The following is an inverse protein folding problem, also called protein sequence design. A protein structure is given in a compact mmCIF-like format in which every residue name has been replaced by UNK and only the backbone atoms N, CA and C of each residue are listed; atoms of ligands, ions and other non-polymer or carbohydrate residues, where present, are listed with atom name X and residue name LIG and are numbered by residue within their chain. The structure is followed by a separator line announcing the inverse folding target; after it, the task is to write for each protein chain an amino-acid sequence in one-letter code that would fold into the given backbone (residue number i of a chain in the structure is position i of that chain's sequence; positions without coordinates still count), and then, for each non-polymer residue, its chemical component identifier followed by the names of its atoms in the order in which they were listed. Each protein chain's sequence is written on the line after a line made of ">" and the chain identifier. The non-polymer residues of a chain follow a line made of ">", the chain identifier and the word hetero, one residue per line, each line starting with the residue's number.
data_IF_545947369131
#
_entry.id   IF_545947369131
#
_cell.length_a   1.000
_cell.length_b   1.000
_cell.length_c   1.000
_cell.angle_alpha   90.00
_cell.angle_beta   90.00
_cell.angle_gamma   90.00
#
_symmetry.space_group_name_H-M   'P 1'
#
loop_
_entity.id
_entity.type
_entity.pdbx_description
1 polymer ?
#
# COMPACT_ATOMS: atom_id res chain seq x y z
N UNK A 1 4.18 -24.46 -4.47
CA UNK A 1 5.30 -23.74 -3.86
C UNK A 1 4.96 -23.30 -2.69
N UNK A 2 6.18 -22.79 -1.37
CA UNK A 2 5.91 -22.22 -0.55
C UNK A 2 5.94 -20.95 0.12
N UNK A 3 5.27 -20.09 0.52
CA UNK A 3 5.57 -18.88 0.93
C UNK A 3 6.97 -18.02 0.86
N UNK A 4 7.86 -19.24 1.29
CA UNK A 4 9.44 -18.63 1.20
C UNK A 4 9.85 -18.81 -0.25
N UNK A 5 9.15 -19.71 -1.18
CA UNK A 5 10.38 -19.76 -2.09
C UNK A 5 9.21 -18.50 -3.52
N UNK A 6 8.14 -18.33 -3.04
CA UNK A 6 7.61 -17.08 -3.75
C UNK A 6 8.37 -15.46 -3.51
N UNK A 7 8.46 -15.53 -2.00
CA UNK A 7 9.33 -14.53 -1.44
C UNK A 7 10.47 -14.28 -2.17
N UNK A 8 11.11 -15.24 -2.27
CA UNK A 8 12.43 -15.84 -3.44
C UNK A 8 12.33 -15.07 -4.47
N UNK A 9 11.05 -15.57 -5.16
CA UNK A 9 11.05 -15.42 -6.52
C UNK A 9 10.99 -13.97 -6.99
N UNK A 10 10.25 -13.71 -6.16
CA UNK A 10 9.75 -11.74 -5.97
C UNK A 10 10.88 -11.20 -5.78
N UNK A 11 12.01 -11.22 -5.15
CA UNK A 11 13.03 -10.85 -5.08
C UNK A 11 13.72 -10.98 -5.89
N UNK A 12 14.23 -12.22 -6.44
CA UNK A 12 15.26 -11.98 -7.37
C UNK A 12 14.54 -10.83 -8.32
N UNK A 13 13.38 -11.68 -9.17
CA UNK A 13 12.32 -10.37 -10.26
C UNK A 13 12.68 -8.73 -9.70
N UNK A 14 12.71 -8.20 -8.16
CA UNK A 14 12.87 -7.14 -8.20
C UNK A 14 13.85 -6.55 -8.72
N UNK A 15 15.55 -7.45 -8.19
CA UNK A 15 16.60 -7.26 -8.85
C UNK A 15 17.21 -7.23 -10.11
N UNK A 16 16.46 -8.27 -11.12
CA UNK A 16 16.73 -8.38 -11.81
C UNK A 16 16.03 -7.24 -13.42
N UNK A 17 14.99 -6.70 -12.39
CA UNK A 17 14.34 -5.24 -12.85
C UNK A 17 14.82 -3.85 -12.81
N UNK A 18 15.88 -3.89 -11.70
CA UNK A 18 16.41 -3.05 -11.35
C UNK A 18 16.16 -1.90 -10.08
N UNK A 19 15.03 -2.51 -9.23
CA UNK A 19 14.78 -1.81 -7.94
C UNK A 19 16.04 -2.03 -6.52
N UNK A 20 16.45 -1.18 -6.15
CA UNK A 20 17.36 -0.62 -4.99
C UNK A 20 16.96 -1.66 -4.51
N UNK A 21 15.69 -1.84 -3.59
CA UNK A 21 15.01 -3.19 -2.80
C UNK A 21 13.95 -3.38 -2.89
N UNK A 22 13.37 -4.41 -2.18
CA UNK A 22 12.17 -5.00 -1.68
C UNK A 22 11.70 -5.30 -0.46
N UNK A 23 10.58 -5.63 0.09
CA UNK A 23 10.42 -5.84 1.39
C UNK A 23 8.44 -6.57 1.08
N UNK A 24 7.97 -7.22 2.19
CA UNK A 24 7.20 -7.58 2.44
C UNK A 24 6.27 -7.15 3.65
N UNK A 25 5.23 -6.34 3.63
CA UNK A 25 4.32 -6.42 4.64
C UNK A 25 3.35 -7.09 4.72
N UNK A 26 2.96 -7.04 6.09
CA UNK A 26 1.58 -7.95 6.44
C UNK A 26 0.30 -7.39 6.01
N UNK A 27 -0.08 -7.74 5.55
CA UNK A 27 -1.77 -7.74 4.72
C UNK A 27 -3.02 -7.79 6.21
N UNK A 28 -2.76 -6.94 6.96
CA UNK A 28 -3.48 -6.40 8.10
C UNK A 28 -4.08 -4.84 7.90
N UNK A 29 -5.14 -4.79 8.34
CA UNK A 29 -5.82 -3.26 8.86
C UNK A 29 -4.91 -2.34 9.43
N UNK A 30 -5.10 -0.94 9.20
CA UNK A 30 -4.17 -0.46 9.82
C UNK A 30 -4.71 1.15 10.13
N UNK A 31 -5.61 1.27 11.87
CA UNK A 31 -6.42 1.67 11.92
C UNK A 31 -5.49 3.04 11.78
N UNK A 32 -4.46 3.50 12.43
CA UNK A 32 -3.35 4.77 12.91
C UNK A 32 -3.20 5.51 11.49
N UNK A 33 -3.17 4.29 9.99
CA UNK A 33 -3.07 5.17 8.97
C UNK A 33 -4.39 5.71 8.21
N UNK A 34 -5.00 4.80 8.53
CA UNK A 34 -7.01 4.91 8.26
C UNK A 34 -6.96 6.05 9.16
N UNK A 35 -6.98 6.65 10.29
CA UNK A 35 -7.22 8.12 10.84
C UNK A 35 -6.12 8.94 10.20
N UNK A 36 -4.78 9.04 9.86
CA UNK A 36 -4.13 10.02 9.48
C UNK A 36 -4.82 10.21 7.92
N UNK A 37 -5.39 8.97 7.01
CA UNK A 37 -5.73 9.34 5.64
C UNK A 37 -7.04 10.17 6.00
N UNK A 38 -8.11 10.28 6.56
CA UNK A 38 -9.31 10.48 6.82
C UNK A 38 -9.06 12.01 7.36
N UNK A 39 -8.44 12.45 7.95
CA UNK A 39 -7.82 13.88 8.23
C UNK A 39 -7.02 14.40 7.23
N UNK A 40 -6.35 13.58 6.24
CA UNK A 40 -6.23 14.37 5.15
C UNK A 40 -7.02 14.97 4.21
N UNK A 41 -7.57 14.01 3.90
CA UNK A 41 -8.91 13.79 3.04
C UNK A 41 -9.91 15.03 3.44
N UNK A 42 -10.86 14.69 4.69
CA UNK A 42 -11.88 16.00 5.53
C UNK A 42 -10.49 17.57 5.37
N UNK A 43 -9.35 17.41 5.13
CA UNK A 43 -8.58 18.80 4.98
C UNK A 43 -8.58 19.19 3.53
N UNK A 44 -9.40 18.42 2.68
CA UNK A 44 -9.43 18.62 1.13
C UNK A 44 -7.97 18.53 0.54
N UNK A 45 -7.01 17.85 0.72
CA UNK A 45 -5.80 17.94 -0.02
C UNK A 45 -5.48 17.07 -1.03
N UNK A 46 -6.79 16.59 -1.28
CA UNK A 46 -6.80 15.76 -2.60
C UNK A 46 -7.22 16.27 -4.00
N UNK A 47 -7.32 17.74 -3.73
CA UNK A 47 -7.72 18.99 -4.75
C UNK A 47 -9.48 17.90 -4.82
N UNK A 48 -9.10 17.80 -6.50
CA UNK A 48 -10.75 17.28 -7.36
C UNK A 48 -10.65 15.95 -7.23
N UNK A 49 -9.89 15.00 -6.56
CA UNK A 49 -10.20 13.67 -6.51
C UNK A 49 -11.12 13.13 -5.77
N UNK A 50 -12.21 13.42 -6.32
CA UNK A 50 -13.43 13.00 -5.31
C UNK A 50 -13.77 10.98 -5.40
N UNK A 51 -13.27 10.12 -6.26
CA UNK A 51 -12.90 9.24 -5.89
C UNK A 51 -12.13 8.40 -4.52
N UNK A 52 -11.30 8.89 -3.89
CA UNK A 52 -10.54 9.05 -3.09
C UNK A 52 -10.96 9.10 -1.52
N UNK A 53 -12.38 10.09 -1.70
CA UNK A 53 -13.01 10.33 -0.49
C UNK A 53 -14.28 9.44 -0.63
N UNK A 54 -14.78 9.09 -1.72
CA UNK A 54 -15.74 8.14 -1.97
C UNK A 54 -15.47 6.73 -2.13
N UNK A 55 -14.76 6.38 -1.72
CA UNK A 55 -13.92 5.08 -1.60
C UNK A 55 -12.70 4.73 -0.84
N UNK A 56 -13.17 5.37 0.39
CA UNK A 56 -12.12 5.30 1.84
C UNK A 56 -11.87 3.73 2.18
N UNK A 57 -12.79 3.23 2.63
CA UNK A 57 -13.02 1.55 3.05
C UNK A 57 -11.90 0.92 1.55
N UNK A 58 -11.59 1.06 0.76
CA UNK A 58 -10.67 0.66 -0.24
C UNK A 58 -9.35 0.63 0.41
N UNK A 59 -9.16 1.75 1.08
CA UNK A 59 -7.71 2.07 1.04
C UNK A 59 -7.38 2.02 2.70
N UNK A 60 -8.18 1.55 3.66
CA UNK A 60 -8.35 0.96 4.76
C UNK A 60 -8.37 -0.51 5.52
#
# INVERSE_FOLDING_TARGET
>A
MSKSQYKFIIQQKARELGFSGVSFAKAEHMDVEALRLEKWLGGGNHGTMGYMENHFDLRT
#
